data_IF_492942715936
#
_entry.id   IF_492942715936
#
_cell.length_a   1.000
_cell.length_b   1.000
_cell.length_c   1.000
_cell.angle_alpha   90.00
_cell.angle_beta   90.00
_cell.angle_gamma   90.00
#
_symmetry.space_group_name_H-M   'P 1'
#
loop_
_entity.id
_entity.type
_entity.pdbx_description
1 polymer ?
#
# COMPACT_ATOMS: atom_id res chain seq x y z
N UNK A 1 51.90 20.62 56.67
CA UNK A 1 51.06 21.77 56.62
C UNK A 1 49.60 21.23 56.28
N UNK A 2 48.80 21.38 56.14
CA UNK A 2 47.47 20.66 56.16
C UNK A 2 46.04 21.65 56.14
N UNK A 3 44.70 21.38 56.47
CA UNK A 3 43.69 22.18 56.62
C UNK A 3 43.16 22.98 55.59
N UNK A 4 41.72 23.21 55.27
CA UNK A 4 40.88 22.22 54.62
C UNK A 4 39.86 22.93 54.50
N UNK A 5 38.37 21.99 53.97
CA UNK A 5 37.06 22.52 53.28
C UNK A 5 36.24 22.48 52.51
N UNK A 6 35.45 22.08 51.46
CA UNK A 6 34.37 21.69 52.22
C UNK A 6 33.55 21.70 50.93
N UNK A 7 32.40 20.55 50.47
CA UNK A 7 31.55 20.36 49.96
C UNK A 7 30.61 19.14 49.48
N UNK A 8 29.57 19.15 51.12
CA UNK A 8 28.28 18.59 51.24
C UNK A 8 27.85 18.03 50.21
N UNK A 9 27.32 16.55 50.52
CA UNK A 9 26.39 15.60 50.02
C UNK A 9 24.86 16.28 49.95
N UNK A 10 24.08 15.54 49.23
CA UNK A 10 22.74 15.92 49.12
C UNK A 10 22.21 14.25 48.27
N UNK A 11 21.19 14.01 48.68
CA UNK A 11 20.36 12.35 48.14
C UNK A 11 20.55 12.59 46.57
N UNK A 12 20.73 11.20 45.56
CA UNK A 12 20.40 10.98 44.42
C UNK A 12 19.57 9.58 44.76
N UNK A 13 18.13 9.56 44.85
CA UNK A 13 17.01 8.04 44.85
C UNK A 13 16.76 7.69 43.66
N UNK A 14 17.10 6.89 43.13
CA UNK A 14 16.78 5.83 42.10
C UNK A 14 15.27 4.79 42.46
N UNK A 15 14.13 4.49 42.47
CA UNK A 15 13.20 3.71 42.93
C UNK A 15 13.22 2.35 41.94
N UNK A 16 13.05 1.40 42.84
CA UNK A 16 12.39 0.18 42.84
C UNK A 16 13.14 -0.30 41.15
N UNK A 17 13.22 -2.21 41.42
CA UNK A 17 13.23 -2.92 40.45
C UNK A 17 13.88 -4.41 40.70
N UNK A 18 13.60 -4.66 42.48
CA UNK A 18 14.10 -5.98 42.23
C UNK A 18 12.94 -7.06 42.17
N UNK A 19 13.47 -8.06 42.21
CA UNK A 19 12.61 -9.67 42.10
C UNK A 19 12.70 -10.66 43.36
N UNK A 20 11.64 -11.11 43.34
CA UNK A 20 11.33 -11.98 44.09
C UNK A 20 10.32 -12.78 43.28
N UNK A 21 9.79 -14.42 43.13
CA UNK A 21 10.30 -15.61 43.41
C UNK A 21 8.72 -16.05 44.41
N UNK A 22 8.64 -17.88 44.21
CA UNK A 22 7.43 -18.43 44.32
C UNK A 22 5.79 -18.23 44.39
N UNK A 23 5.79 -19.92 43.62
CA UNK A 23 4.79 -20.42 43.76
C UNK A 23 3.00 -20.32 44.33
N UNK A 24 2.29 -21.09 43.77
CA UNK A 24 0.53 -21.17 43.95
C UNK A 24 0.35 -21.98 42.68
N UNK A 25 0.03 -23.24 42.71
CA UNK A 25 -0.83 -23.94 43.63
C UNK A 25 -2.30 -23.67 43.12
N UNK A 26 -3.15 -24.58 42.45
CA UNK A 26 -4.28 -25.28 42.71
C UNK A 26 -5.48 -23.79 42.39
N UNK A 27 -6.45 -24.53 41.28
CA UNK A 27 -7.88 -24.46 41.53
C UNK A 27 -8.87 -25.21 39.62
N UNK A 28 -9.52 -26.17 40.37
CA UNK A 28 -9.93 -26.47 39.23
C UNK A 28 -10.84 -25.74 38.56
N UNK A 29 -11.69 -26.42 37.19
CA UNK A 29 -13.44 -25.71 37.39
C UNK A 29 -13.78 -26.45 35.83
N UNK A 30 -14.15 -27.84 35.62
CA UNK A 30 -14.56 -28.84 34.42
C UNK A 30 -16.23 -27.57 34.26
N UNK A 31 -16.33 -27.58 33.06
CA UNK A 31 -17.75 -28.18 32.49
C UNK A 31 -17.78 -28.71 30.88
N UNK A 32 -17.88 -29.94 31.34
CA UNK A 32 -17.81 -30.90 30.01
C UNK A 32 -19.42 -30.79 29.38
N UNK A 33 -19.43 -31.30 27.90
CA UNK A 33 -21.06 -31.44 27.63
C UNK A 33 -22.08 -33.15 27.86
N UNK A 34 -22.81 -32.87 27.32
CA UNK A 34 -23.80 -34.06 27.25
C UNK A 34 -24.89 -35.00 28.23
N UNK A 35 -26.07 -33.94 28.78
CA UNK A 35 -26.91 -35.41 28.94
C UNK A 35 -28.41 -34.52 29.10
N UNK A 36 -29.78 -35.25 29.13
CA UNK A 36 -30.15 -36.40 27.90
C UNK A 36 -31.84 -36.62 28.61
N UNK A 37 -32.92 -36.49 27.44
CA UNK A 37 -33.90 -37.03 27.32
C UNK A 37 -35.14 -36.96 28.58
N UNK A 38 -36.58 -37.25 27.66
CA UNK A 38 -38.07 -36.82 28.38
C UNK A 38 -38.52 -35.99 28.75
N UNK A 39 -39.64 -35.66 28.53
CA UNK A 39 -40.97 -36.84 28.22
C UNK A 39 -42.01 -35.72 27.70
N UNK A 40 -43.18 -36.50 26.96
CA UNK A 40 -44.37 -36.35 26.18
C UNK A 40 -45.80 -35.64 26.87
N UNK A 41 -46.39 -34.66 26.09
CA UNK A 41 -47.82 -35.12 26.47
C UNK A 41 -48.39 -34.05 25.35
N UNK A 42 -49.98 -34.31 24.84
CA UNK A 42 -50.80 -33.91 23.65
C UNK A 42 -51.33 -32.71 23.78
N UNK A 43 -52.08 -31.98 23.25
CA UNK A 43 -53.35 -31.51 23.07
C UNK A 43 -54.03 -30.79 21.66
N UNK A 44 -55.15 -31.26 21.09
CA UNK A 44 -56.13 -31.24 20.15
C UNK A 44 -56.73 -29.94 19.80
N UNK A 45 -57.27 -29.81 18.49
CA UNK A 45 -58.31 -28.44 18.37
C UNK A 45 -57.66 -27.31 18.34
N UNK A 46 -58.09 -26.06 17.44
CA UNK A 46 -58.96 -25.85 16.56
C UNK A 46 -59.10 -25.21 15.35
N UNK A 47 -60.32 -25.27 14.14
CA UNK A 47 -60.27 -24.48 13.57
C UNK A 47 -61.39 -23.49 13.42
N UNK A 48 -60.98 -21.74 13.72
CA UNK A 48 -61.84 -21.00 13.33
C UNK A 48 -61.36 -19.87 12.72
N UNK A 49 -62.70 -19.05 11.16
CA UNK A 49 -62.38 -17.38 11.13
C UNK A 49 -60.75 -16.51 10.39
N UNK A 50 -61.43 -15.98 9.89
CA UNK A 50 -60.98 -15.46 8.86
C UNK A 50 -60.42 -13.50 8.97
N UNK A 51 -59.07 -12.80 8.99
CA UNK A 51 -59.09 -11.74 8.17
C UNK A 51 -58.65 -11.43 7.24
N UNK A 52 -58.87 -11.31 6.13
CA UNK A 52 -58.33 -10.82 4.36
C UNK A 52 -57.70 -9.12 4.74
N UNK A 53 -56.41 -9.19 4.88
CA UNK A 53 -55.38 -7.87 4.65
C UNK A 53 -54.18 -8.39 3.16
N UNK A 54 -54.71 -7.43 2.36
CA UNK A 54 -54.13 -7.68 0.98
C UNK A 54 -52.51 -6.79 1.13
N UNK A 55 -51.43 -7.79 1.04
CA UNK A 55 -50.14 -7.30 0.45
C UNK A 55 -49.61 -7.23 -1.11
N UNK A 56 -49.75 -6.78 -2.13
CA UNK A 56 -49.13 -6.86 -3.18
C UNK A 56 -48.12 -7.63 -3.37
N UNK A 57 -47.89 -8.58 -3.93
CA UNK A 57 -47.13 -9.98 -4.00
C UNK A 57 -45.74 -9.17 -4.84
N UNK A 58 -44.47 -8.50 -4.85
CA UNK A 58 -43.51 -7.99 -5.28
C UNK A 58 -43.06 -9.57 -5.99
N UNK A 59 -43.27 -9.16 -7.58
CA UNK A 59 -42.69 -10.09 -8.67
C UNK A 59 -41.54 -10.56 -8.75
N UNK A 60 -40.84 -11.16 -7.92
CA UNK A 60 -39.50 -11.59 -8.22
C UNK A 60 -39.99 -13.53 -8.82
N UNK A 61 -40.56 -13.49 -9.79
CA UNK A 61 -40.93 -14.69 -10.19
C UNK A 61 -40.12 -15.15 -10.80
N UNK A 62 -39.52 -16.16 -11.08
CA UNK A 62 -38.41 -16.99 -12.26
C UNK A 62 -39.67 -17.47 -13.13
N UNK A 63 -38.97 -16.39 -14.51
CA UNK A 63 -40.09 -16.60 -15.38
C UNK A 63 -39.68 -17.96 -15.68
N UNK A 64 -40.10 -19.05 -16.26
CA UNK A 64 -39.83 -20.34 -16.91
C UNK A 64 -40.72 -20.87 -18.22
N UNK A 65 -39.82 -21.26 -18.94
CA UNK A 65 -39.86 -21.26 -20.38
C UNK A 65 -41.11 -22.76 -20.52
N UNK A 66 -42.01 -22.90 -21.86
CA UNK A 66 -42.38 -24.22 -21.89
C UNK A 66 -41.98 -25.17 -21.76
N UNK A 67 -40.53 -25.16 -21.95
CA UNK A 67 -39.72 -26.60 -22.07
C UNK A 67 -38.98 -26.60 -20.13
N UNK A 68 -39.82 -26.16 -19.32
CA UNK A 68 -39.15 -25.96 -17.91
C UNK A 68 -37.64 -25.57 -17.31
N UNK A 69 -37.33 -25.07 -18.36
CA UNK A 69 -36.16 -24.14 -18.48
C UNK A 69 -36.40 -22.31 -17.82
N UNK A 70 -35.15 -22.05 -17.01
CA UNK A 70 -35.37 -20.73 -16.42
C UNK A 70 -34.92 -19.05 -17.41
N UNK A 71 -35.70 -18.75 -17.84
CA UNK A 71 -35.59 -17.37 -18.91
C UNK A 71 -34.82 -16.39 -18.12
N UNK A 72 -33.57 -16.42 -18.03
CA UNK A 72 -33.30 -15.19 -17.20
C UNK A 72 -33.06 -13.70 -18.49
N UNK A 73 -34.35 -13.00 -17.50
CA UNK A 73 -34.20 -11.61 -18.47
C UNK A 73 -32.80 -11.21 -18.23
N UNK A 74 -32.13 -10.25 -19.43
CA UNK A 74 -30.78 -9.71 -19.42
C UNK A 74 -30.77 -8.43 -18.44
N UNK A 75 -30.15 -8.82 -17.15
CA UNK A 75 -30.00 -7.91 -16.46
C UNK A 75 -29.92 -6.46 -16.73
N UNK A 76 -31.17 -5.58 -16.47
CA UNK A 76 -30.58 -4.35 -16.70
C UNK A 76 -29.51 -3.81 -16.79
N UNK A 77 -28.28 -3.29 -17.21
CA UNK A 77 -27.23 -2.12 -17.45
C UNK A 77 -27.67 -1.46 -16.00
N UNK A 78 -27.50 -1.77 -14.60
CA UNK A 78 -27.23 -0.63 -13.55
C UNK A 78 -26.10 0.00 -14.34
N UNK A 79 -25.93 0.75 -14.84
CA UNK A 79 -24.59 2.29 -14.97
C UNK A 79 -23.93 1.70 -13.93
N UNK A 80 -22.77 1.03 -14.20
CA UNK A 80 -21.68 1.12 -12.86
C UNK A 80 -21.48 2.65 -12.02
N UNK A 81 -22.54 2.24 -11.02
CA UNK A 81 -22.62 3.50 -9.49
C UNK A 81 -21.05 3.13 -9.23
N UNK A 82 -19.91 3.86 -8.84
CA UNK A 82 -18.94 3.54 -8.35
C UNK A 82 -19.41 3.97 -6.89
N UNK A 83 -18.87 2.46 -6.00
CA UNK A 83 -19.33 2.54 -4.29
C UNK A 83 -18.38 3.80 -3.94
N UNK A 84 -19.00 3.90 -2.62
CA UNK A 84 -18.56 4.56 -1.94
C UNK A 84 -17.33 4.38 -1.16
N UNK A 85 -16.36 4.47 -1.55
CA UNK A 85 -14.65 3.97 -0.90
C UNK A 85 -14.52 5.04 -0.90
N UNK A 86 -13.64 5.06 0.12
CA UNK A 86 -12.48 5.53 1.14
C UNK A 86 -11.05 4.56 0.93
N UNK A 87 -9.97 5.27 1.11
CA UNK A 87 -8.76 4.65 0.99
C UNK A 87 -7.59 5.52 1.86
N UNK A 88 -6.77 4.99 2.75
CA UNK A 88 -6.10 5.64 3.66
C UNK A 88 -4.78 5.31 2.97
N UNK A 89 -3.22 6.23 2.89
CA UNK A 89 -2.26 6.17 2.50
C UNK A 89 -2.04 6.63 3.69
N UNK A 90 -0.81 6.18 4.49
CA UNK A 90 0.34 6.04 5.86
C UNK A 90 1.18 7.22 4.47
N UNK A 91 1.39 7.82 5.12
CA UNK A 91 3.10 8.75 5.07
C UNK A 91 4.27 9.18 5.87
N UNK A 92 4.94 8.39 5.78
CA UNK A 92 6.23 8.47 6.60
C UNK A 92 7.08 9.99 6.89
N UNK A 93 7.29 10.03 8.37
CA UNK A 93 7.35 11.66 9.22
C UNK A 93 8.36 12.21 8.10
N UNK A 94 9.32 12.13 7.60
CA UNK A 94 10.47 12.37 6.50
C UNK A 94 9.86 13.08 4.95
N UNK A 95 8.79 12.78 4.97
CA UNK A 95 7.78 13.53 3.80
C UNK A 95 6.90 14.33 4.80
N UNK A 96 6.80 14.42 5.76
CA UNK A 96 5.57 15.37 5.73
C UNK A 96 5.59 16.75 5.76
N UNK A 97 7.06 17.63 5.98
CA UNK A 97 7.32 18.40 5.50
C UNK A 97 7.17 18.80 3.80
N UNK A 98 7.87 18.18 2.82
CA UNK A 98 8.09 18.23 1.29
C UNK A 98 6.40 18.09 1.02
N UNK A 99 5.03 17.82 1.89
CA UNK A 99 3.76 17.40 1.35
C UNK A 99 3.35 18.13 1.71
N UNK A 100 3.42 19.16 2.45
CA UNK A 100 2.98 20.40 3.09
C UNK A 100 3.09 21.76 2.16
N UNK A 101 4.46 21.55 2.19
CA UNK A 101 4.97 22.45 0.76
C UNK A 101 3.96 22.39 -0.79
N UNK A 102 4.36 21.24 -0.62
CA UNK A 102 3.72 20.29 -2.68
C UNK A 102 2.58 20.33 -2.06
N UNK A 103 1.44 20.71 -1.18
CA UNK A 103 0.44 20.12 -1.57
C UNK A 103 -0.48 21.09 -2.20
N UNK A 104 -0.48 22.10 -2.64
CA UNK A 104 -1.07 22.62 -3.73
C UNK A 104 -0.89 21.74 -4.81
N UNK A 105 0.62 21.39 -5.53
CA UNK A 105 0.63 20.65 -6.85
C UNK A 105 -0.37 18.95 -6.82
N UNK A 106 -0.37 18.68 -5.51
CA UNK A 106 -0.68 17.16 -5.28
C UNK A 106 -2.49 16.89 -4.86
N UNK A 107 -3.14 18.27 -4.75
CA UNK A 107 -4.70 17.92 -4.68
C UNK A 107 -4.97 18.57 -5.90
N UNK A 108 -4.49 19.58 -6.48
CA UNK A 108 -4.77 19.42 -8.13
C UNK A 108 -5.21 18.89 -9.02
N UNK A 109 -4.31 18.15 -9.31
CA UNK A 109 -4.84 16.86 -10.37
C UNK A 109 -5.47 15.61 -9.77
N UNK A 110 -5.16 15.82 -8.51
CA UNK A 110 -6.32 14.34 -7.77
C UNK A 110 -8.13 14.91 -8.02
N UNK A 111 -8.46 16.56 -7.49
CA UNK A 111 -9.70 17.07 -8.14
C UNK A 111 -9.74 17.17 -9.22
N UNK A 112 -9.15 18.20 -9.72
CA UNK A 112 -9.67 18.17 -11.57
C UNK A 112 -9.33 16.80 -12.55
N UNK A 113 -8.68 15.77 -12.31
CA UNK A 113 -8.89 14.61 -12.85
C UNK A 113 -9.55 13.88 -12.69
N UNK A 114 -9.38 12.94 -11.34
CA UNK A 114 -10.21 11.90 -11.08
C UNK A 114 -11.03 12.57 -10.38
N UNK A 115 -11.26 13.64 -9.64
CA UNK A 115 -12.61 13.95 -9.16
C UNK A 115 -12.61 13.10 -7.69
N UNK A 116 -11.56 13.07 -6.86
CA UNK A 116 -11.65 12.55 -5.46
C UNK A 116 -11.31 13.64 -4.40
N UNK A 117 -11.93 13.11 -3.73
CA UNK A 117 -12.51 13.74 -2.53
C UNK A 117 -10.77 13.57 -1.77
N UNK A 118 -10.11 14.77 -1.22
CA UNK A 118 -8.67 14.45 -0.12
C UNK A 118 -8.60 15.29 0.75
N UNK A 119 -8.28 14.26 1.78
CA UNK A 119 -8.07 15.07 3.48
C UNK A 119 -7.06 14.96 3.57
N UNK A 120 -5.96 15.70 3.85
CA UNK A 120 -4.30 15.63 4.72
C UNK A 120 -5.49 15.25 6.62
N UNK A 121 -4.48 14.21 6.80
CA UNK A 121 -5.13 14.15 8.55
C UNK A 121 -3.22 14.28 9.19
N UNK A 122 -3.36 14.70 9.87
CA UNK A 122 -1.86 15.59 9.86
C UNK A 122 -1.27 14.91 11.58
N UNK A 123 -2.90 14.94 12.43
CA UNK A 123 -2.58 13.74 13.89
C UNK A 123 -2.26 12.02 13.26
N UNK A 124 -2.53 11.75 12.27
CA UNK A 124 -2.72 10.41 11.94
C UNK A 124 -1.29 10.15 10.75
N UNK A 125 -0.64 11.42 10.55
CA UNK A 125 0.42 11.08 9.54
C UNK A 125 -0.15 10.40 7.75
N UNK A 126 -1.68 10.67 7.77
CA UNK A 126 -1.97 10.09 6.68
C UNK A 126 -2.73 10.80 5.58
N UNK A 127 -3.17 10.67 4.14
CA UNK A 127 -4.03 11.03 3.42
C UNK A 127 -5.28 10.66 3.25
N UNK A 128 -6.57 10.96 3.53
CA UNK A 128 -7.92 9.96 3.39
C UNK A 128 -8.51 10.44 1.94
N UNK A 129 -8.58 9.55 0.89
CA UNK A 129 -8.88 9.65 -0.31
C UNK A 129 -10.34 9.19 -0.23
N UNK A 130 -11.68 9.79 -0.56
CA UNK A 130 -12.89 9.20 -0.85
C UNK A 130 -13.47 9.28 -2.31
N UNK A 131 -14.40 8.37 -2.85
CA UNK A 131 -14.67 8.86 -4.38
C UNK A 131 -15.70 9.35 -3.59
N UNK A 132 -16.83 10.56 -4.69
CA UNK A 132 -17.67 10.94 -4.89
C UNK A 132 -18.87 10.60 -5.90
N UNK A 133 -19.83 11.31 -6.32
CA UNK A 133 -20.91 10.99 -7.22
C UNK A 133 -20.55 11.51 -8.66
N UNK A 134 -19.31 12.34 -8.75
CA UNK A 134 -18.81 12.63 -9.55
C UNK A 134 -17.52 12.08 -10.27
N UNK A 135 -17.31 10.93 -9.36
CA UNK A 135 -15.99 10.21 -9.61
C UNK A 135 -16.55 9.09 -10.97
N UNK A 136 -16.52 9.58 -12.00
CA UNK A 136 -16.64 8.64 -13.02
C UNK A 136 -16.21 6.89 -13.21
N UNK A 137 -14.60 7.14 -12.84
CA UNK A 137 -14.14 5.95 -12.97
C UNK A 137 -13.82 5.11 -11.95
N UNK A 138 -14.04 3.67 -12.23
CA UNK A 138 -14.13 2.63 -11.20
C UNK A 138 -12.24 2.25 -10.44
N UNK A 139 -11.66 2.44 -11.58
CA UNK A 139 -9.57 2.80 -11.38
C UNK A 139 -9.51 4.05 -10.56
N UNK A 140 -9.67 5.39 -10.32
CA UNK A 140 -9.61 6.51 -10.39
C UNK A 140 -8.99 6.28 -8.49
N UNK A 141 -10.03 5.75 -7.78
CA UNK A 141 -9.55 5.65 -6.58
C UNK A 141 -7.78 5.18 -6.44
N UNK A 142 -7.61 4.04 -6.91
CA UNK A 142 -6.83 3.34 -7.01
C UNK A 142 -5.53 4.43 -7.55
N UNK A 143 -5.69 4.99 -8.99
CA UNK A 143 -4.76 5.65 -9.80
C UNK A 143 -4.03 6.86 -8.46
N UNK A 144 -4.90 7.43 -8.40
CA UNK A 144 -5.28 8.44 -6.90
C UNK A 144 -4.01 7.95 -5.33
N UNK A 145 -4.25 6.19 -5.12
CA UNK A 145 -3.76 6.30 -3.80
C UNK A 145 -2.05 5.50 -4.88
N UNK A 146 -1.77 5.47 -5.40
CA UNK A 146 -0.39 4.90 -5.75
C UNK A 146 0.05 6.63 -6.45
N UNK A 147 -0.58 7.60 -7.02
CA UNK A 147 -0.16 8.86 -6.92
C UNK A 147 0.72 9.23 -5.34
N UNK A 148 -0.18 9.23 -4.63
CA UNK A 148 0.54 9.77 -3.68
C UNK A 148 1.52 8.57 -2.33
N UNK A 149 1.18 7.05 -3.05
CA UNK A 149 2.05 6.25 -2.65
C UNK A 149 3.42 6.19 -3.29
N UNK A 150 3.39 6.65 -4.56
CA UNK A 150 5.03 7.12 -5.46
C UNK A 150 5.41 8.28 -4.60
N UNK A 151 4.32 9.64 -4.30
CA UNK A 151 5.17 10.73 -3.26
C UNK A 151 5.52 10.07 -2.33
N UNK A 152 4.90 9.57 -1.51
CA UNK A 152 5.77 8.47 -0.15
C UNK A 152 6.64 7.91 -0.22
N UNK A 153 7.05 7.40 -1.31
CA UNK A 153 8.38 6.37 -1.33
C UNK A 153 9.43 7.23 -2.10
N UNK A 154 9.53 8.83 -2.64
CA UNK A 154 10.38 10.02 -2.42
C UNK A 154 10.26 10.11 -4.04
N UNK A 155 9.64 9.71 -4.74
CA UNK A 155 9.40 10.58 -6.34
C UNK A 155 9.16 11.71 -6.07
N UNK A 156 9.45 12.48 -6.77
CA UNK A 156 8.85 14.06 -7.14
C UNK A 156 7.02 14.41 -7.59
N UNK A 157 6.86 15.23 -7.56
CA UNK A 157 5.26 15.58 -8.14
C UNK A 157 4.94 15.57 -9.14
N UNK A 158 6.23 16.10 -10.02
CA UNK A 158 6.01 16.46 -11.53
C UNK A 158 6.52 14.94 -11.96
N UNK A 159 7.29 14.12 -11.84
CA UNK A 159 7.36 12.36 -12.15
C UNK A 159 5.80 11.93 -11.56
N UNK A 160 5.67 11.79 -10.42
CA UNK A 160 4.59 10.74 -9.92
C UNK A 160 2.78 11.52 -10.77
N UNK A 161 2.91 13.01 -11.72
CA UNK A 161 2.18 12.99 -12.36
C UNK A 161 1.87 12.12 -13.43
N UNK A 162 3.14 11.50 -14.05
CA UNK A 162 2.61 10.88 -15.08
C UNK A 162 1.94 9.19 -14.94
N UNK A 163 1.98 9.31 -13.91
CA UNK A 163 1.09 8.01 -13.26
C UNK A 163 -0.33 7.96 -13.34
N UNK A 164 -0.85 9.47 -13.56
CA UNK A 164 -1.88 9.40 -13.53
C UNK A 164 -2.29 10.15 -15.04
N UNK A 165 -1.42 9.67 -15.91
CA UNK A 165 -1.78 10.53 -17.39
C UNK A 165 -1.84 8.95 -18.54
N UNK A 166 -0.71 8.43 -17.76
CA UNK A 166 -0.50 6.91 -18.30
C UNK A 166 -0.81 5.70 -18.01
N UNK A 167 -1.30 4.58 -17.87
CA UNK A 167 -1.77 3.71 -17.04
C UNK A 167 -0.61 2.36 -17.33
N UNK A 168 0.19 2.61 -18.21
CA UNK A 168 1.06 1.72 -18.16
C UNK A 168 2.71 1.54 -17.35
N UNK A 169 2.19 2.62 -16.25
CA UNK A 169 4.01 2.92 -15.49
C UNK A 169 3.54 2.40 -14.42
N UNK A 170 4.37 1.82 -13.63
CA UNK A 170 4.58 0.92 -12.44
C UNK A 170 5.44 1.58 -11.31
N UNK A 171 5.56 1.41 -10.48
CA UNK A 171 6.29 1.55 -9.49
C UNK A 171 6.69 0.02 -8.96
N UNK A 172 7.97 -0.57 -8.88
CA UNK A 172 8.89 -1.47 -8.61
C UNK A 172 9.04 -0.89 -7.69
N UNK A 173 9.51 -1.68 -6.46
CA UNK A 173 9.84 -1.41 -5.02
C UNK A 173 11.25 -3.03 -5.11
N UNK A 174 12.73 -2.24 -4.58
CA UNK A 174 13.45 -3.13 -4.48
C UNK A 174 14.16 -3.16 -3.36
N UNK A 175 14.97 -4.35 -2.71
CA UNK A 175 15.89 -4.10 -1.92
C UNK A 175 17.30 -5.09 -2.11
N UNK A 176 18.57 -3.87 -2.11
CA UNK A 176 19.41 -4.62 -2.59
C UNK A 176 19.98 -6.02 -1.81
N UNK A 177 19.35 -6.21 -0.49
CA UNK A 177 19.95 -7.33 0.10
C UNK A 177 19.02 -8.74 -0.75
N UNK A 178 17.92 -8.77 -1.52
CA UNK A 178 17.68 -9.51 -2.40
C UNK A 178 18.49 -10.13 -3.42
N UNK A 179 19.62 -9.40 -3.79
CA UNK A 179 20.65 -9.80 -4.40
C UNK A 179 21.38 -10.57 -4.07
N UNK A 180 21.68 -10.06 -3.36
CA UNK A 180 23.17 -10.30 -2.51
C UNK A 180 23.08 -9.82 -0.94
N UNK A 181 23.19 -11.19 -0.19
CA UNK A 181 23.07 -10.56 1.54
C UNK A 181 24.40 -9.86 1.42
N UNK A 182 24.34 -8.67 1.66
CA UNK A 182 25.63 -7.50 1.79
C UNK A 182 25.16 -6.64 3.38
N UNK A 183 26.61 -6.53 3.88
CA UNK A 183 27.32 -6.16 5.24
C UNK A 183 27.96 -5.08 5.32
N UNK A 184 27.67 -4.29 5.95
CA UNK A 184 27.99 -2.80 6.47
C UNK A 184 28.94 -1.86 5.16
N UNK A 185 30.27 -1.81 4.51
CA UNK A 185 30.43 -1.79 3.87
C UNK A 185 30.81 -1.59 2.70
N UNK A 186 29.54 -3.24 2.02
CA UNK A 186 29.69 -3.85 0.97
C UNK A 186 28.69 -2.89 0.46
N UNK A 187 27.39 -2.88 1.60
CA UNK A 187 26.07 -2.19 1.31
C UNK A 187 26.57 -0.58 0.74
N UNK A 188 27.33 0.35 1.28
CA UNK A 188 27.36 1.42 1.15
C UNK A 188 28.13 1.43 0.21
N UNK A 189 29.76 0.75 -0.39
CA UNK A 189 29.92 0.46 -1.70
C UNK A 189 28.74 0.15 -2.92
N UNK A 190 28.00 -0.72 -2.84
CA UNK A 190 27.05 -1.43 -3.77
C UNK A 190 26.01 0.13 -3.93
N UNK A 191 25.98 0.79 -2.93
CA UNK A 191 25.01 1.83 -3.50
C UNK A 191 25.74 2.97 -3.95
N UNK A 192 27.25 3.45 -3.75
CA UNK A 192 27.65 4.17 -3.85
C UNK A 192 28.32 3.72 -5.76
N UNK A 193 28.39 2.95 -6.18
CA UNK A 193 28.01 2.21 -7.57
C UNK A 193 26.83 2.64 -8.15
N UNK A 194 25.93 2.82 -7.53
CA UNK A 194 24.62 2.66 -8.24
C UNK A 194 24.31 3.69 -8.61
N UNK A 195 24.48 4.97 -7.43
CA UNK A 195 24.28 6.54 -7.70
C UNK A 195 25.39 6.88 -8.30
N UNK A 196 26.96 6.32 -8.31
CA UNK A 196 28.26 7.33 -8.60
C UNK A 196 28.62 8.53 -8.53
N UNK A 197 29.54 9.01 -8.78
CA UNK A 197 29.24 10.65 -8.38
C UNK A 197 28.43 11.29 -9.04
N UNK A 198 28.35 11.88 -7.91
CA UNK A 198 26.81 13.29 -8.01
C UNK A 198 25.71 12.81 -8.91
N UNK A 199 25.42 11.57 -8.40
CA UNK A 199 24.50 10.92 -8.90
C UNK A 199 24.48 10.69 -10.76
N UNK A 200 25.45 10.76 -11.00
CA UNK A 200 25.73 10.56 -12.85
C UNK A 200 25.49 8.86 -13.43
N UNK A 201 25.76 8.29 -12.72
CA UNK A 201 25.61 6.37 -12.69
C UNK A 201 23.88 6.21 -12.62
N UNK A 202 23.32 7.08 -11.40
CA UNK A 202 21.77 7.06 -11.35
C UNK A 202 20.96 7.50 -12.76
N UNK A 203 21.76 8.67 -12.90
CA UNK A 203 20.83 9.43 -14.29
C UNK A 203 21.54 9.12 -15.78
N UNK A 204 22.86 8.57 -15.61
CA UNK A 204 22.47 7.47 -16.99
C UNK A 204 21.86 6.34 -17.80
N UNK A 205 21.30 5.53 -15.46
CA UNK A 205 19.96 4.85 -16.19
C UNK A 205 19.09 5.04 -16.16
N UNK A 206 18.41 6.32 -15.78
CA UNK A 206 17.18 6.66 -15.46
C UNK A 206 17.13 6.88 -17.31
N UNK A 207 17.93 7.98 -17.73
CA UNK A 207 17.88 8.34 -19.08
C UNK A 207 17.87 6.97 -20.27
N UNK A 208 18.76 6.22 -20.12
CA UNK A 208 18.53 5.44 -21.11
C UNK A 208 17.62 4.52 -20.88
N UNK A 209 17.03 4.06 -19.53
CA UNK A 209 16.06 3.08 -19.81
C UNK A 209 14.19 4.07 -19.78
N UNK A 210 14.43 5.17 -19.95
CA UNK A 210 13.08 6.09 -19.55
C UNK A 210 12.30 5.94 -18.35
N UNK A 211 13.02 5.60 -17.30
CA UNK A 211 12.74 5.41 -16.22
C UNK A 211 13.20 6.40 -14.90
N UNK A 212 12.55 6.34 -14.01
CA UNK A 212 12.99 7.25 -12.48
C UNK A 212 12.80 6.72 -11.57
N UNK A 213 14.21 6.29 -11.27
CA UNK A 213 15.18 5.42 -9.66
C UNK A 213 14.85 6.74 -8.48
N UNK A 214 14.48 6.71 -7.93
CA UNK A 214 14.53 7.11 -6.67
C UNK A 214 15.31 5.64 -5.39
N UNK A 215 16.47 6.13 -4.92
CA UNK A 215 17.55 5.46 -3.82
C UNK A 215 17.51 5.59 -2.38
N UNK A 216 16.88 5.13 -1.58
CA UNK A 216 16.46 5.25 -0.38
C UNK A 216 17.60 4.01 0.35
N UNK A 217 18.46 4.45 0.78
CA UNK A 217 19.52 3.44 1.11
C UNK A 217 19.46 2.37 0.95
N UNK A 218 19.16 1.63 1.51
CA UNK A 218 18.90 -0.27 1.49
C UNK A 218 17.68 -0.64 -0.04
N UNK A 219 16.63 0.22 0.26
CA UNK A 219 15.64 0.30 -1.38
C UNK A 219 15.88 1.17 -2.14
N UNK A 220 15.42 0.95 -3.31
CA UNK A 220 15.67 1.10 -4.57
C UNK A 220 13.88 1.22 -5.42
N UNK A 221 13.31 2.41 -5.69
CA UNK A 221 12.04 2.35 -6.02
C UNK A 221 12.41 2.66 -7.52
N UNK A 222 11.86 2.33 -8.78
CA UNK A 222 12.15 2.41 -10.06
C UNK A 222 10.38 2.70 -10.42
N UNK A 223 10.22 4.01 -11.37
CA UNK A 223 8.98 4.58 -11.72
C UNK A 223 9.23 3.97 -13.49
N UNK A 224 7.88 3.28 -14.04
CA UNK A 224 8.62 3.03 -15.60
C UNK A 224 7.63 1.83 -15.89
N UNK A 225 7.83 1.85 -17.09
CA UNK A 225 6.89 0.80 -17.76
C UNK A 225 7.69 -0.32 -17.75
N UNK A 226 6.72 -1.89 -17.67
CA UNK A 226 7.14 -3.30 -16.90
C UNK A 226 8.13 -3.42 -17.49
N UNK A 227 8.65 -3.08 -19.49
CA UNK A 227 10.23 -3.60 -19.75
C UNK A 227 10.74 -2.49 -19.68
N UNK A 228 10.69 -1.67 -19.78
CA UNK A 228 11.85 -0.20 -19.21
C UNK A 228 12.23 -0.59 -17.52
N UNK A 229 11.37 -1.03 -16.75
CA UNK A 229 11.76 -1.26 -15.21
C UNK A 229 12.60 -2.41 -15.09
N UNK A 230 12.31 -3.30 -15.71
CA UNK A 230 13.21 -4.71 -15.93
C UNK A 230 14.53 -4.33 -16.55
N UNK A 231 14.66 -4.00 -17.33
CA UNK A 231 16.31 -3.47 -17.77
C UNK A 231 16.96 -2.41 -16.98
N UNK A 232 16.22 -1.44 -16.28
CA UNK A 232 17.00 -0.33 -15.44
C UNK A 232 16.73 -1.50 -14.05
N UNK A 233 16.20 -2.74 -13.41
CA UNK A 233 16.55 -3.10 -13.04
C UNK A 233 17.91 -4.46 -12.80
N UNK A 234 18.05 -5.05 -14.06
CA UNK A 234 19.22 -5.58 -14.34
C UNK A 234 20.52 -4.63 -14.47
N UNK A 235 20.60 -3.41 -14.51
CA UNK A 235 21.42 -2.88 -14.72
C UNK A 235 21.96 -2.37 -13.44
N UNK A 236 21.06 -2.51 -12.54
CA UNK A 236 21.27 -2.42 -11.08
C UNK A 236 21.97 -3.46 -10.48
N UNK A 237 21.05 -4.45 -10.71
CA UNK A 237 21.57 -5.87 -10.44
C UNK A 237 23.09 -6.44 -10.57
N UNK A 238 23.23 -5.65 -11.63
CA UNK A 238 24.63 -5.96 -12.36
C UNK A 238 25.99 -5.19 -11.80
N UNK A 239 25.24 -4.03 -11.35
CA UNK A 239 26.46 -3.07 -10.57
C UNK A 239 26.56 -3.51 -8.83
N UNK A 240 25.35 -4.47 -8.31
CA UNK A 240 25.50 -4.55 -6.80
C UNK A 240 26.29 -6.11 -7.22
N UNK A 241 26.23 -6.59 -8.47
CA UNK A 241 27.24 -8.16 -8.13
C UNK A 241 28.53 -8.09 -8.46
N UNK A 242 29.00 -6.79 -8.98
CA UNK A 242 30.19 -6.89 -9.32
C UNK A 242 30.17 -6.40 -10.39
N UNK A 243 29.93 -6.39 -11.86
CA UNK A 243 30.46 -5.34 -13.15
C UNK A 243 30.62 -4.14 -13.35
N UNK A 244 31.66 -4.03 -13.84
CA UNK A 244 32.33 -2.59 -14.25
C UNK A 244 31.53 -1.55 -14.69
N UNK A 245 31.31 -0.54 -14.23
CA UNK A 245 30.38 0.74 -14.89
C UNK A 245 29.99 0.46 -15.95
N UNK A 246 31.69 0.53 -16.90
CA UNK A 246 31.59 0.53 -17.96
C UNK A 246 30.97 -0.21 -19.38
N UNK A 247 30.85 -1.31 -18.65
CA UNK A 247 30.22 -2.75 -19.45
C UNK A 247 28.85 -2.78 -19.25
N UNK A 248 28.22 -2.14 -18.01
CA UNK A 248 27.05 -1.70 -17.90
C UNK A 248 26.41 -0.59 -18.76
N UNK A 249 27.01 0.46 -18.81
CA UNK A 249 26.53 1.41 -19.85
C UNK A 249 26.54 0.72 -21.33
N UNK A 250 27.82 0.01 -21.62
CA UNK A 250 27.38 -0.66 -23.34
C UNK A 250 26.18 -1.23 -23.45
N UNK A 251 26.02 -2.21 -22.56
CA UNK A 251 24.88 -2.74 -22.08
C UNK A 251 23.78 -1.88 -22.66
N UNK A 252 23.44 -0.87 -21.59
CA UNK A 252 22.32 -0.47 -21.61
C UNK A 252 22.23 0.17 -22.75
N UNK A 253 23.46 0.77 -23.41
CA UNK A 253 23.00 1.54 -24.47
C UNK A 253 22.80 0.60 -25.96
N UNK A 254 23.10 -0.09 -26.23
CA UNK A 254 23.03 -1.82 -27.32
C UNK A 254 21.24 -1.84 -26.83
N UNK A 255 21.10 -2.31 -25.69
CA UNK A 255 19.15 -2.46 -25.25
C UNK A 255 18.58 -1.14 -25.60
N UNK A 256 18.91 -0.03 -25.17
CA UNK A 256 18.12 0.99 -25.31
C UNK A 256 18.44 1.32 -26.84
N UNK A 257 18.93 1.22 -27.75
CA UNK A 257 19.02 1.21 -29.26
C UNK A 257 17.78 0.33 -29.65
N UNK A 258 17.93 -0.91 -29.50
CA UNK A 258 17.03 -1.80 -29.69
C UNK A 258 15.40 -1.37 -29.01
N UNK A 259 15.02 -0.92 -27.96
CA UNK A 259 14.08 -0.35 -27.56
C UNK A 259 13.41 0.52 -28.63
N UNK A 260 14.12 1.01 -29.12
CA UNK A 260 13.67 2.42 -29.76
C UNK A 260 13.23 2.31 -31.25
N UNK A 261 14.12 1.28 -32.06
CA UNK A 261 13.86 0.50 -33.24
C UNK A 261 11.94 -0.18 -32.70
N UNK A 262 11.45 0.52 -33.37
CA UNK A 262 9.97 -0.39 -34.19
C UNK A 262 10.30 -1.19 -35.23
N UNK A 263 9.77 -2.32 -34.74
CA UNK A 263 9.52 -3.10 -35.94
C UNK A 263 8.03 -3.27 -36.45
#
# INVERSE_FOLDING_TARGET
MGAPTARKDVDVSPVAGAAGLTQGADEEIMIDAAMVISDDHDHDHDMSSMSVQEKTPNQDGMVIDQDGKPVFTSAKAIGSKVKLENRRIPIPPHRMSPLRSTWMKIYQPLVEHLKLQVRMNLKRRAVELRTCKDTTDSGALQKGADFIKAFSLGFDVDDALALLRLDDLYIETFEVKDVKSLHGDHLGRAIGRIAGKDGKTKFAIENASRTRIVLADSKIHILGGFTNGKIAREAIVSLILGSPPGKVYGNLRIVASRMKERF
#
